data_IF_939384562060
#
_entry.id   IF_939384562060
#
_cell.length_a   1.000
_cell.length_b   1.000
_cell.length_c   1.000
_cell.angle_alpha   90.00
_cell.angle_beta   90.00
_cell.angle_gamma   90.00
#
_symmetry.space_group_name_H-M   'P 1'
#
loop_
_entity.id
_entity.type
_entity.pdbx_description
1 polymer ?
#
# COMPACT_ATOMS: atom_id res chain seq x y z
N UNK A 1 -37.81 -14.55 -19.44
CA UNK A 1 -37.88 -13.47 -19.86
C UNK A 1 -36.86 -12.24 -18.81
N UNK A 2 -36.13 -12.29 -18.64
CA UNK A 2 -35.32 -11.68 -17.46
C UNK A 2 -35.17 -9.87 -18.67
N UNK A 3 -35.58 -9.18 -17.98
CA UNK A 3 -35.53 -7.52 -18.58
C UNK A 3 -34.03 -7.31 -17.82
N UNK A 4 -32.88 -7.72 -18.00
CA UNK A 4 -31.94 -6.34 -16.75
C UNK A 4 -31.97 -4.58 -17.35
N UNK A 5 -32.65 -4.28 -16.22
CA UNK A 5 -32.48 -2.73 -16.12
C UNK A 5 -31.27 -2.51 -15.49
N UNK A 6 -30.17 -2.06 -16.17
CA UNK A 6 -29.03 -1.28 -16.55
C UNK A 6 -29.22 -0.01 -15.91
N UNK A 7 -29.28 0.36 -13.97
CA UNK A 7 -29.60 1.56 -13.72
C UNK A 7 -28.09 2.42 -13.02
N UNK A 8 -26.81 2.79 -14.16
CA UNK A 8 -25.90 3.51 -13.81
C UNK A 8 -26.07 4.82 -13.58
N UNK A 9 -25.40 4.75 -12.00
CA UNK A 9 -25.79 6.39 -11.21
C UNK A 9 -24.61 6.03 -10.60
N UNK A 10 -23.38 6.40 -10.28
CA UNK A 10 -23.34 7.90 -10.41
C UNK A 10 -22.20 7.85 -9.30
N UNK A 11 -21.24 8.23 -9.58
CA UNK A 11 -20.43 9.61 -8.41
C UNK A 11 -19.77 8.90 -7.09
N UNK A 12 -18.60 8.01 -7.56
CA UNK A 12 -17.71 7.75 -6.22
C UNK A 12 -16.76 6.84 -7.18
N UNK A 13 -15.62 7.27 -7.38
CA UNK A 13 -14.08 6.79 -7.11
C UNK A 13 -13.86 6.12 -6.14
N UNK A 14 -14.46 5.16 -5.96
CA UNK A 14 -14.51 3.65 -5.66
C UNK A 14 -12.61 3.39 -6.07
N UNK A 15 -11.78 3.48 -5.27
CA UNK A 15 -10.18 2.94 -6.11
C UNK A 15 -10.20 1.67 -5.52
N UNK A 16 -11.06 0.88 -7.14
CA UNK A 16 -10.71 -0.45 -7.00
C UNK A 16 -9.51 -1.14 -6.49
N UNK A 17 -9.42 -1.60 -5.49
CA UNK A 17 -8.26 -2.61 -4.72
C UNK A 17 -8.34 -3.60 -5.59
N UNK A 18 -8.93 -3.80 -6.52
CA UNK A 18 -9.01 -5.61 -7.37
C UNK A 18 -7.96 -5.55 -8.38
N UNK A 19 -7.13 -4.02 -9.14
CA UNK A 19 -6.46 -4.40 -10.31
C UNK A 19 -5.25 -3.99 -10.03
N UNK A 20 -4.67 -5.54 -9.31
CA UNK A 20 -3.25 -5.88 -9.61
C UNK A 20 -2.77 -6.67 -8.77
N UNK A 21 -3.59 -8.51 -8.07
CA UNK A 21 -2.66 -9.40 -7.52
C UNK A 21 -1.45 -9.46 -7.89
N UNK A 22 -0.42 -8.44 -7.73
CA UNK A 22 1.07 -9.02 -7.15
C UNK A 22 0.42 -10.16 -5.86
N UNK A 23 1.05 -11.14 -6.02
CA UNK A 23 0.85 -11.49 -4.38
C UNK A 23 1.38 -10.31 -3.44
N UNK A 24 0.50 -9.45 -2.69
CA UNK A 24 1.43 -8.36 -1.76
C UNK A 24 1.56 -9.69 -0.50
N UNK A 25 3.11 -9.30 -0.69
CA UNK A 25 3.74 -10.19 0.22
C UNK A 25 3.51 -9.35 1.60
N UNK A 26 2.73 -9.52 2.43
CA UNK A 26 2.31 -8.73 3.13
C UNK A 26 3.38 -8.98 4.58
N UNK A 27 4.04 -10.07 4.52
CA UNK A 27 5.56 -10.55 5.13
C UNK A 27 6.84 -9.36 5.00
N UNK A 28 6.39 -8.91 3.75
CA UNK A 28 8.06 -7.36 3.25
C UNK A 28 7.38 -6.51 3.33
N UNK A 29 6.28 -5.78 3.39
CA UNK A 29 5.26 -4.48 4.17
C UNK A 29 5.46 -4.76 5.27
N UNK A 30 5.06 -5.88 5.89
CA UNK A 30 4.92 -6.03 7.73
C UNK A 30 6.99 -6.05 8.56
N UNK A 31 7.53 -6.51 7.89
CA UNK A 31 8.97 -6.51 8.09
C UNK A 31 9.51 -5.50 7.43
N UNK A 32 9.23 -4.62 6.83
CA UNK A 32 9.78 -3.33 6.55
C UNK A 32 9.34 -2.10 7.39
N UNK A 33 7.92 -2.25 7.69
CA UNK A 33 7.60 -0.92 8.68
C UNK A 33 7.96 -1.64 10.40
N UNK A 34 8.17 -3.07 10.47
CA UNK A 34 8.99 -3.15 11.16
C UNK A 34 10.36 -2.37 11.56
N UNK A 35 10.60 -2.82 10.75
CA UNK A 35 12.74 -2.44 10.96
C UNK A 35 12.47 -0.96 10.47
N UNK A 36 11.20 0.00 10.38
CA UNK A 36 11.23 1.28 10.48
C UNK A 36 11.14 1.66 11.85
N UNK A 37 9.96 0.67 12.51
CA UNK A 37 9.41 1.25 13.83
C UNK A 37 10.70 1.07 14.82
N UNK A 38 11.61 0.19 14.65
CA UNK A 38 12.65 -0.21 15.12
C UNK A 38 13.76 0.50 15.15
N UNK A 39 14.07 1.44 14.30
CA UNK A 39 14.81 2.43 13.81
C UNK A 39 14.64 3.86 13.99
N UNK A 40 13.16 4.30 14.31
CA UNK A 40 12.53 5.32 14.32
C UNK A 40 11.94 5.96 16.06
N UNK A 41 11.92 4.47 16.48
CA UNK A 41 11.36 4.57 18.01
C UNK A 41 9.79 5.21 17.75
N UNK A 42 9.66 5.03 16.77
CA UNK A 42 7.95 5.36 16.35
C UNK A 42 6.68 4.17 15.69
N UNK A 43 5.85 4.30 16.36
CA UNK A 43 5.03 3.79 16.25
C UNK A 43 4.72 3.43 14.68
N UNK A 44 4.04 2.44 13.76
CA UNK A 44 3.46 3.02 12.88
C UNK A 44 2.17 4.04 12.04
N UNK A 45 1.74 4.74 11.77
CA UNK A 45 0.97 5.74 11.87
C UNK A 45 0.05 4.81 10.62
N UNK A 46 -1.10 5.75 9.39
CA UNK A 46 -1.56 5.11 8.67
C UNK A 46 -1.41 5.68 7.57
N UNK A 47 -0.32 7.04 7.61
CA UNK A 47 -0.15 7.51 6.53
C UNK A 47 1.57 6.47 6.27
N UNK A 48 2.35 5.98 7.61
CA UNK A 48 3.18 5.17 6.82
C UNK A 48 2.82 3.54 6.09
N UNK A 49 1.78 3.59 6.68
CA UNK A 49 1.38 1.93 6.24
C UNK A 49 1.11 2.38 4.71
N UNK A 50 0.02 3.05 4.85
CA UNK A 50 -0.07 3.42 3.07
C UNK A 50 0.67 4.10 2.07
N UNK A 51 1.82 4.48 2.75
CA UNK A 51 2.76 4.59 1.71
C UNK A 51 3.93 3.66 1.63
N UNK A 52 4.21 2.35 2.56
CA UNK A 52 4.74 1.36 2.30
C UNK A 52 3.96 0.54 1.21
N UNK A 53 2.89 0.29 1.16
CA UNK A 53 2.07 -0.26 0.37
C UNK A 53 1.98 0.58 -1.12
N UNK A 54 2.10 1.73 -0.94
CA UNK A 54 2.14 2.46 -2.43
C UNK A 54 3.65 2.45 -3.05
N UNK A 55 4.69 2.73 -1.95
CA UNK A 55 6.18 2.07 -2.35
C UNK A 55 6.46 0.95 -2.69
N UNK A 56 5.62 -0.54 -2.46
CA UNK A 56 5.93 -1.58 -2.26
C UNK A 56 5.46 -2.07 -3.96
N UNK A 57 4.32 -1.45 -4.59
CA UNK A 57 3.48 -1.51 -5.81
C UNK A 57 4.01 -0.73 -6.59
N UNK A 58 5.29 0.26 -6.45
CA UNK A 58 6.20 0.73 -6.92
C UNK A 58 7.42 0.03 -7.62
N UNK A 59 7.47 -1.45 -7.08
CA UNK A 59 8.66 -1.96 -7.39
C UNK A 59 9.70 -2.29 -6.39
N UNK A 60 9.22 -1.75 -4.81
CA UNK A 60 10.13 -1.85 -3.88
C UNK A 60 10.06 -3.38 -2.74
N UNK A 61 10.33 -4.41 -3.78
CA UNK A 61 9.55 -5.82 -3.44
C UNK A 61 10.60 -6.56 -2.44
N UNK A 62 11.32 -5.32 -1.73
CA UNK A 62 12.15 -6.30 -0.54
C UNK A 62 12.10 -5.31 0.71
N UNK A 63 12.43 -5.82 1.75
CA UNK A 63 12.36 -5.01 2.86
C UNK A 63 13.35 -4.04 2.95
N UNK A 64 14.50 -4.22 2.83
CA UNK A 64 15.56 -3.14 2.59
C UNK A 64 15.40 -1.81 1.43
N UNK A 65 15.10 -2.27 -0.12
CA UNK A 65 14.22 -1.44 -0.51
C UNK A 65 13.58 -0.60 -0.40
N UNK A 66 12.36 -1.17 0.45
CA UNK A 66 11.18 -0.27 0.98
C UNK A 66 11.66 0.30 2.10
N UNK A 67 12.39 0.16 2.89
CA UNK A 67 12.41 0.81 4.57
C UNK A 67 13.66 2.16 3.95
N UNK A 68 14.65 1.93 3.05
CA UNK A 68 15.62 2.99 1.84
C UNK A 68 14.37 3.86 1.44
N UNK A 69 13.26 3.10 0.69
CA UNK A 69 12.37 4.45 -0.18
C UNK A 69 11.37 4.99 0.79
N UNK A 70 10.74 4.16 1.83
CA UNK A 70 10.16 4.88 3.14
C UNK A 70 11.34 5.98 3.61
N UNK A 71 12.74 5.72 3.79
CA UNK A 71 13.55 7.28 4.28
C UNK A 71 13.81 8.10 3.61
N UNK A 72 13.81 8.17 2.24
CA UNK A 72 13.96 9.02 1.30
C UNK A 72 13.08 9.61 1.29
N UNK A 73 11.40 9.25 1.37
CA UNK A 73 10.40 9.81 1.16
C UNK A 73 9.64 10.37 2.63
N UNK A 74 10.36 10.31 3.39
CA UNK A 74 9.74 10.78 4.83
C UNK A 74 10.51 11.67 5.60
N UNK A 75 11.63 11.81 5.24
CA UNK A 75 12.80 12.20 5.82
C UNK A 75 13.25 13.85 5.17
N UNK A 76 12.62 14.25 4.08
CA UNK A 76 12.75 14.72 2.93
C UNK A 76 11.36 15.78 3.38
#
# INVERSE_FOLDING_TARGET
>A
MIEAHVETLGGGVMHDLSFNCYEDDAEVIIAALSEWCRSTSSEPDALLMSRAIFLFNRGNDSVVRLVDALRTDLLH
#
